data_IF_891360807910
#
_entry.id   IF_891360807910
#
_cell.length_a   1.000
_cell.length_b   1.000
_cell.length_c   1.000
_cell.angle_alpha   90.00
_cell.angle_beta   90.00
_cell.angle_gamma   90.00
#
_symmetry.space_group_name_H-M   'P 1'
#
loop_
_entity.id
_entity.type
_entity.pdbx_description
1 polymer ?
#
# COMPACT_ATOMS: atom_id res chain seq x y z
N UNK A 1 12.74 14.18 -0.11
CA UNK A 1 12.28 14.26 1.17
C UNK A 1 10.78 12.90 0.78
N UNK A 2 10.28 13.15 -0.26
CA UNK A 2 9.12 12.82 -0.49
C UNK A 2 9.04 11.35 -0.88
N UNK A 3 9.72 10.88 -2.23
CA UNK A 3 10.01 9.77 -2.78
C UNK A 3 11.23 9.34 -2.07
N UNK A 4 11.86 9.24 -1.10
CA UNK A 4 12.52 8.84 -0.02
C UNK A 4 11.77 8.34 0.85
N UNK A 5 10.70 8.78 1.86
CA UNK A 5 9.69 8.65 2.33
C UNK A 5 9.00 7.44 1.80
N UNK A 6 8.47 7.58 0.31
CA UNK A 6 7.65 6.28 -0.58
C UNK A 6 8.93 5.28 -0.42
N UNK A 7 9.57 5.23 -1.09
CA UNK A 7 10.65 4.54 -0.91
C UNK A 7 10.97 3.54 0.48
N UNK A 8 11.21 3.92 1.03
CA UNK A 8 10.89 3.61 2.46
C UNK A 8 9.83 2.34 3.15
N UNK A 9 8.63 3.32 2.52
CA UNK A 9 7.66 2.61 2.85
C UNK A 9 7.28 1.66 2.12
N UNK A 10 7.41 1.81 0.69
CA UNK A 10 7.52 0.41 -0.31
C UNK A 10 8.58 -0.51 0.15
N UNK A 11 9.46 -0.54 0.61
CA UNK A 11 10.49 -1.49 1.37
C UNK A 11 9.68 -2.11 2.42
N UNK A 12 8.82 -1.75 3.50
CA UNK A 12 8.31 -2.48 4.73
C UNK A 12 7.24 -2.80 4.09
N UNK A 13 6.32 -2.26 3.14
CA UNK A 13 5.34 -3.60 2.44
C UNK A 13 5.68 -4.14 1.67
N UNK A 14 6.60 -4.01 1.12
CA UNK A 14 7.37 -5.65 0.24
C UNK A 14 7.86 -6.78 1.31
N UNK A 15 8.54 -6.23 2.39
CA UNK A 15 8.77 -7.18 3.99
C UNK A 15 7.78 -7.69 4.50
N UNK A 16 6.66 -6.84 4.58
CA UNK A 16 5.61 -7.68 5.13
C UNK A 16 4.69 -8.28 3.79
N UNK A 17 4.81 -8.31 2.76
CA UNK A 17 4.42 -9.12 2.21
C UNK A 17 4.86 -10.30 1.66
N UNK A 18 6.46 -10.35 1.88
CA UNK A 18 7.29 -11.46 2.08
C UNK A 18 6.78 -12.24 3.11
N UNK A 19 6.36 -11.88 4.31
CA UNK A 19 6.11 -12.48 6.19
C UNK A 19 5.21 -12.85 5.63
N UNK A 20 4.13 -12.37 5.10
CA UNK A 20 2.80 -13.52 5.22
C UNK A 20 2.55 -13.90 3.94
N UNK A 21 3.18 -13.89 3.02
CA UNK A 21 3.37 -15.06 1.82
C UNK A 21 4.11 -16.57 1.87
N UNK A 22 5.21 -16.09 2.37
CA UNK A 22 5.83 -17.06 3.50
C UNK A 22 5.56 -18.57 3.38
N UNK A 23 5.96 -19.52 3.27
CA UNK A 23 5.19 -21.02 3.51
C UNK A 23 3.82 -21.42 3.17
N UNK A 24 3.02 -20.31 2.26
CA UNK A 24 1.99 -20.48 2.40
C UNK A 24 1.32 -20.38 0.49
N UNK A 25 2.27 -19.53 0.46
CA UNK A 25 1.84 -19.11 -1.82
C UNK A 25 3.23 -20.10 -2.09
N UNK A 26 3.51 -20.19 -3.27
CA UNK A 26 4.32 -21.04 -4.22
C UNK A 26 5.47 -20.05 -4.63
N UNK A 27 4.69 -19.09 -4.93
CA UNK A 27 5.71 -18.04 -5.57
C UNK A 27 5.14 -16.86 -5.18
N UNK A 28 5.59 -15.98 -4.46
CA UNK A 28 5.12 -14.99 -4.08
C UNK A 28 5.01 -13.47 -4.95
N UNK A 29 6.51 -13.40 -5.50
CA UNK A 29 6.58 -12.39 -6.61
C UNK A 29 5.97 -12.78 -7.50
N UNK A 30 5.98 -13.73 -8.17
CA UNK A 30 4.92 -14.27 -9.17
C UNK A 30 3.53 -14.12 -8.79
N UNK A 31 3.07 -14.25 -8.02
CA UNK A 31 1.47 -14.10 -7.52
C UNK A 31 1.55 -12.82 -7.89
N UNK A 32 2.56 -11.89 -7.32
CA UNK A 32 2.18 -10.46 -7.27
C UNK A 32 2.02 -10.22 -8.83
N UNK A 33 2.83 -10.42 -9.79
CA UNK A 33 2.90 -9.98 -11.33
C UNK A 33 1.77 -10.56 -11.69
N UNK A 34 1.24 -11.53 -11.01
CA UNK A 34 0.05 -12.24 -12.06
C UNK A 34 -1.38 -11.82 -11.36
N UNK A 35 -1.01 -10.55 -10.21
CA UNK A 35 -2.55 -10.05 -10.06
C UNK A 35 -3.45 -9.74 -10.98
N UNK A 36 -2.85 -9.14 -12.08
CA UNK A 36 -3.51 -8.58 -12.97
C UNK A 36 -4.74 -8.85 -13.73
N UNK A 37 -4.77 -10.45 -13.24
CA UNK A 37 -5.63 -11.90 -13.85
C UNK A 37 -7.18 -11.41 -12.87
N UNK A 38 -6.65 -10.57 -11.35
CA UNK A 38 -8.35 -10.63 -10.41
C UNK A 38 -8.12 -9.02 -10.84
N UNK A 39 -7.38 -8.04 -10.83
CA UNK A 39 -7.67 -6.13 -11.44
C UNK A 39 -8.50 -6.04 -12.69
N UNK A 40 -8.06 -7.15 -13.66
CA UNK A 40 -8.69 -7.14 -14.55
C UNK A 40 -10.02 -7.48 -14.85
N UNK A 41 -10.41 -8.30 -13.79
CA UNK A 41 -12.10 -9.25 -13.64
C UNK A 41 -12.09 -10.50 -14.41
N UNK A 42 -10.64 -10.82 -14.37
CA UNK A 42 -10.81 -12.18 -15.65
C UNK A 42 -10.71 -13.55 -14.58
N UNK A 43 -10.24 -13.48 -13.43
CA UNK A 43 -10.40 -14.27 -12.11
C UNK A 43 -10.92 -13.29 -10.81
N UNK A 44 -11.76 -14.25 -10.24
CA UNK A 44 -11.94 -14.08 -8.66
C UNK A 44 -10.78 -14.35 -7.61
N UNK A 45 -10.65 -12.97 -6.89
CA UNK A 45 -9.79 -13.05 -6.29
C UNK A 45 -9.49 -14.40 -4.89
N UNK A 46 -10.55 -14.97 -4.24
CA UNK A 46 -10.94 -16.16 -3.74
C UNK A 46 -10.30 -17.68 -4.51
N UNK A 47 -10.54 -17.58 -5.55
CA UNK A 47 -10.47 -18.62 -6.48
C UNK A 47 -8.91 -18.80 -6.99
N UNK A 48 -8.60 -17.26 -7.41
CA UNK A 48 -7.66 -16.86 -8.12
C UNK A 48 -6.29 -17.10 -6.92
N UNK A 49 -6.46 -17.09 -5.62
CA UNK A 49 -5.34 -17.06 -4.49
C UNK A 49 -5.03 -18.23 -4.40
N UNK A 50 -6.04 -19.39 -3.97
CA UNK A 50 -6.00 -20.51 -4.28
C UNK A 50 -5.12 -21.49 -5.29
N UNK A 51 -5.50 -21.08 -6.50
CA UNK A 51 -3.74 -21.33 -7.28
C UNK A 51 -3.00 -20.71 -7.01
N UNK A 52 -2.38 -19.99 -6.61
CA UNK A 52 -1.11 -19.36 -5.91
C UNK A 52 -0.41 -20.03 -4.67
N UNK A 53 -1.65 -20.44 -3.95
CA UNK A 53 -1.00 -21.32 -2.45
C UNK A 53 -0.45 -23.03 -2.69
N UNK A 54 0.58 -23.47 -2.15
CA UNK A 54 0.80 -24.34 -1.55
C UNK A 54 0.11 -25.45 -0.84
N UNK A 55 -1.16 -24.44 -0.21
CA UNK A 55 -1.48 -25.18 1.06
C UNK A 55 -3.02 -24.91 0.93
N UNK A 56 -4.09 -25.52 1.57
CA UNK A 56 -5.79 -25.06 1.42
C UNK A 56 -6.00 -23.92 2.62
N UNK A 57 -6.69 -22.68 1.75
CA UNK A 57 -6.23 -21.73 2.67
C UNK A 57 -8.30 -21.21 3.26
N UNK A 58 -8.36 -21.16 4.30
CA UNK A 58 -8.84 -20.96 4.99
C UNK A 58 -9.63 -19.16 4.76
N UNK A 59 -11.11 -18.70 5.37
CA UNK A 59 -11.27 -17.68 4.79
C UNK A 59 -10.95 -16.29 5.35
N UNK A 60 -10.55 -16.36 6.35
CA UNK A 60 -9.53 -15.33 7.47
C UNK A 60 -8.33 -15.34 6.64
N UNK A 61 -7.37 -16.53 6.21
CA UNK A 61 -6.11 -16.26 5.58
C UNK A 61 -6.70 -15.37 3.94
N UNK A 62 -7.50 -15.97 3.17
CA UNK A 62 -8.25 -15.10 1.86
C UNK A 62 -8.26 -14.07 2.02
N UNK A 63 -8.74 -13.28 3.21
CA UNK A 63 -9.19 -12.07 3.91
C UNK A 63 -7.87 -11.39 3.78
N UNK A 64 -6.89 -11.81 4.43
CA UNK A 64 -5.46 -11.33 4.90
C UNK A 64 -4.46 -11.04 3.80
N UNK A 65 -4.64 -12.24 2.66
CA UNK A 65 -4.22 -12.31 1.23
C UNK A 65 -4.49 -10.97 0.92
N UNK A 66 -6.15 -10.49 0.47
CA UNK A 66 -7.15 -9.95 -0.78
C UNK A 66 -6.39 -8.46 -0.14
N UNK A 67 -6.30 -8.17 1.79
CA UNK A 67 -6.12 -6.71 1.91
C UNK A 67 -4.08 -6.52 1.58
N UNK A 68 -3.34 -7.35 1.65
CA UNK A 68 -2.21 -7.27 1.47
C UNK A 68 -1.19 -7.19 -0.17
N UNK A 69 -2.11 -8.23 -1.18
CA UNK A 69 -2.01 -7.92 -2.35
C UNK A 69 -2.51 -6.23 -2.80
N UNK A 70 -4.21 -5.60 -2.56
CA UNK A 70 -4.27 -4.56 -2.50
C UNK A 70 -3.37 -3.65 -2.12
N UNK A 71 -2.85 -3.42 -0.59
CA UNK A 71 -1.67 -3.07 -0.18
C UNK A 71 -0.24 -2.76 -1.16
N UNK A 72 0.12 -4.27 -1.77
CA UNK A 72 1.10 -4.08 -3.04
C UNK A 72 0.74 -3.24 -3.95
N UNK A 73 -0.15 -3.10 -4.37
CA UNK A 73 -0.92 -2.52 -5.24
C UNK A 73 -0.85 -1.44 -5.79
N UNK A 74 -1.10 -0.48 -4.28
CA UNK A 74 -0.79 0.75 -4.13
C UNK A 74 0.16 1.16 -3.57
N UNK A 75 1.15 0.54 -3.02
CA UNK A 75 2.77 0.74 -3.52
C UNK A 75 3.21 0.90 -4.76
N UNK A 76 2.88 0.19 -5.65
CA UNK A 76 3.35 0.83 -6.68
C UNK A 76 2.42 1.80 -7.48
N UNK A 77 1.01 2.03 -7.42
CA UNK A 77 0.50 3.19 -7.09
C UNK A 77 1.16 4.36 -6.98
N UNK A 78 1.76 4.53 -5.57
CA UNK A 78 2.92 5.47 -5.30
C UNK A 78 3.96 6.24 -5.89
N UNK A 79 3.95 5.45 -6.56
CA UNK A 79 5.02 6.00 -7.57
C UNK A 79 4.70 6.09 -9.43
N UNK A 80 3.43 6.64 -9.77
CA UNK A 80 2.71 7.09 -10.97
C UNK A 80 4.02 8.31 -11.25
N UNK A 81 3.81 8.18 -12.45
CA UNK A 81 4.74 9.40 -13.12
C UNK A 81 4.54 10.71 -12.83
N UNK A 82 3.05 10.88 -12.75
CA UNK A 82 2.67 12.06 -12.95
C UNK A 82 2.64 13.05 -11.66
N UNK A 83 3.06 12.37 -10.19
CA UNK A 83 3.15 13.08 -9.67
C UNK A 83 4.66 13.92 -8.96
N UNK A 84 5.60 13.31 -9.72
CA UNK A 84 6.94 13.76 -9.90
C UNK A 84 6.89 14.85 -10.89
N UNK A 85 6.38 14.84 -11.71
CA UNK A 85 6.35 16.58 -12.56
C UNK A 85 5.66 17.78 -12.47
N UNK A 86 5.54 17.70 -10.98
CA UNK A 86 4.97 18.63 -10.33
C UNK A 86 6.19 19.40 -9.20
N UNK A 87 6.08 20.57 -9.18
CA UNK A 87 6.93 21.16 -8.26
C UNK A 87 6.74 21.60 -6.65
N UNK A 88 5.47 21.40 -6.81
CA UNK A 88 4.93 21.75 -5.51
C UNK A 88 3.88 20.40 -4.91
N UNK A 89 4.08 20.09 -3.35
CA UNK A 89 3.60 19.13 -3.26
C UNK A 89 2.03 19.24 -2.54
N UNK A 90 1.54 20.10 -3.10
CA UNK A 90 0.04 20.80 -2.56
C UNK A 90 -0.78 20.24 -3.89
N UNK A 91 -0.23 19.74 -4.72
CA UNK A 91 -0.71 19.49 -5.89
C UNK A 91 -1.62 18.22 -5.81
N UNK A 92 -2.45 17.70 -6.88
CA UNK A 92 -3.72 16.42 -6.36
C UNK A 92 -2.64 15.37 -6.56
N UNK A 93 -1.52 15.51 -7.32
CA UNK A 93 -0.61 14.47 -7.72
C UNK A 93 -0.06 13.98 -6.44
N UNK A 94 1.00 14.51 -6.09
CA UNK A 94 1.55 14.16 -4.89
C UNK A 94 0.82 13.73 -3.84
N UNK A 95 -0.09 14.24 -4.06
CA UNK A 95 -1.31 14.22 -2.52
C UNK A 95 -2.17 12.60 -2.98
N UNK A 96 -2.33 12.42 -4.33
CA UNK A 96 -2.57 10.78 -4.90
C UNK A 96 -1.42 9.73 -3.92
N UNK A 97 -0.36 9.84 -4.34
CA UNK A 97 0.97 9.28 -4.04
C UNK A 97 0.35 8.96 -2.44
N UNK A 98 0.77 10.13 -1.63
CA UNK A 98 0.41 10.06 -0.30
C UNK A 98 -0.42 9.33 0.18
N UNK A 99 -1.74 9.51 -0.55
CA UNK A 99 -3.12 8.53 -0.33
C UNK A 99 -2.84 7.31 -0.67
N UNK A 100 -2.15 6.56 -1.50
CA UNK A 100 -1.74 5.04 -1.26
C UNK A 100 -0.78 4.92 -0.45
N UNK A 101 -0.08 5.68 -0.35
CA UNK A 101 0.89 5.25 0.86
C UNK A 101 0.20 4.85 2.23
N UNK A 102 -0.97 5.74 2.32
CA UNK A 102 -1.85 5.58 4.10
C UNK A 102 -2.48 4.69 3.62
N UNK A 103 -3.04 4.46 2.24
CA UNK A 103 -4.07 3.20 2.26
C UNK A 103 -3.59 1.87 2.26
N UNK A 104 -1.94 1.63 1.87
CA UNK A 104 -1.70 0.81 1.90
C UNK A 104 -1.21 0.24 3.88
N UNK A 105 -0.73 1.01 3.93
CA UNK A 105 -0.55 1.47 5.58
C UNK A 105 -1.61 0.76 6.14
N UNK A 106 -2.65 1.39 5.86
CA UNK A 106 -4.11 0.98 6.79
C UNK A 106 -4.44 -0.93 6.50
N UNK A 107 -4.27 -0.81 5.32
CA UNK A 107 -4.19 -2.31 4.88
C UNK A 107 -3.45 -3.19 5.46
N UNK A 108 -2.31 -3.15 5.51
CA UNK A 108 -0.74 -3.78 6.33
C UNK A 108 -1.76 -3.60 7.58
N UNK A 109 -2.03 -2.88 8.35
CA UNK A 109 -2.49 -3.06 9.42
C UNK A 109 -4.02 -3.75 10.29
N UNK A 110 -4.69 -3.71 9.08
CA UNK A 110 -5.91 -4.25 9.02
C UNK A 110 -5.46 -6.16 8.46
N UNK A 111 -4.58 -6.06 7.89
CA UNK A 111 -4.29 -7.70 7.76
C UNK A 111 -3.65 -8.33 8.72
N UNK A 112 -2.85 -7.62 9.39
CA UNK A 112 -2.07 -7.79 10.26
C UNK A 112 -1.30 -7.46 11.57
N UNK A 113 -2.31 -6.19 12.08
CA UNK A 113 -1.96 -5.50 13.17
C UNK A 113 -0.61 -4.74 13.27
N UNK A 114 0.19 -5.27 12.25
CA UNK A 114 1.51 -3.90 12.46
C UNK A 114 1.27 -2.32 11.77
N UNK A 115 1.81 -1.89 12.64
CA UNK A 115 1.86 -0.25 11.99
C UNK A 115 3.27 0.02 11.50
N UNK A 116 3.23 0.59 9.99
CA UNK A 116 4.79 0.44 9.51
C UNK A 116 5.09 2.17 9.34
N UNK A 117 3.88 2.76 9.63
CA UNK A 117 4.15 4.45 9.13
C UNK A 117 5.47 4.91 10.26
N UNK A 118 5.65 4.34 11.43
CA UNK A 118 6.50 4.72 12.31
C UNK A 118 7.88 5.87 12.21
N UNK A 119 8.40 4.85 10.92
CA UNK A 119 9.31 4.88 10.31
C UNK A 119 9.70 6.27 9.37
N UNK A 120 8.43 6.25 8.65
CA UNK A 120 8.52 7.59 7.55
C UNK A 120 8.09 9.02 8.01
N UNK A 121 7.04 8.85 9.07
CA UNK A 121 6.18 9.80 9.42
C UNK A 121 7.13 11.36 9.49
N UNK A 122 8.69 11.38 9.93
CA UNK A 122 9.47 12.62 10.10
C UNK A 122 10.17 12.57 8.36
N UNK A 123 10.09 11.69 7.84
CA UNK A 123 10.82 12.60 6.68
C UNK A 123 9.45 13.15 5.68
N UNK A 124 7.35 12.41 6.12
CA UNK A 124 6.84 12.85 5.62
C UNK A 124 6.74 14.18 6.07
N UNK A 125 7.19 14.84 7.32
CA UNK A 125 7.09 16.06 8.10
C UNK A 125 8.07 17.02 7.73
N UNK A 126 9.03 16.65 6.90
CA UNK A 126 10.39 17.26 5.85
C UNK A 126 10.15 17.96 4.96
N UNK A 127 8.65 16.98 4.11
CA UNK A 127 8.20 17.42 2.52
C UNK A 127 6.86 18.34 2.93
N UNK A 128 7.50 19.73 2.76
CA UNK A 128 6.46 20.78 2.59
C UNK A 128 6.09 21.68 1.63
N UNK A 129 5.27 22.07 1.25
CA UNK A 129 4.68 22.45 0.31
C UNK A 129 5.00 24.06 0.57
N UNK A 130 5.83 24.65 -0.16
CA UNK A 130 6.58 26.38 -0.83
C UNK A 130 5.20 27.11 -0.73
N UNK A 131 3.33 26.60 -1.22
CA UNK A 131 2.91 27.46 -1.33
C UNK A 131 1.96 27.66 -0.45
N UNK A 132 1.39 26.51 0.73
CA UNK A 132 0.61 26.11 1.39
C UNK A 132 1.75 26.34 2.86
N UNK A 133 0.92 26.34 3.99
CA UNK A 133 1.23 25.52 5.35
C UNK A 133 0.90 24.47 5.59
N UNK A 134 1.52 23.42 4.80
CA UNK A 134 1.21 21.54 4.48
C UNK A 134 2.26 21.08 4.48
N UNK A 135 2.49 19.70 5.05
CA UNK A 135 3.18 18.74 5.16
C UNK A 135 2.67 17.58 4.14
N UNK A 136 3.68 16.71 3.56
CA UNK A 136 3.11 15.33 3.33
C UNK A 136 2.38 14.50 4.29
N UNK A 137 3.14 14.87 5.73
CA UNK A 137 2.30 14.06 6.85
C UNK A 137 1.19 14.48 7.02
N UNK A 138 0.71 15.81 6.92
CA UNK A 138 -0.75 16.09 7.63
C UNK A 138 -1.77 15.81 5.99
N UNK A 139 -1.37 15.44 4.66
CA UNK A 139 -2.57 14.47 3.73
C UNK A 139 -2.54 13.19 4.28
N UNK A 140 -0.86 12.36 5.08
CA UNK A 140 -1.04 11.02 5.02
C UNK A 140 -1.90 10.80 6.37
N UNK A 141 -1.90 11.66 7.21
CA UNK A 141 -3.14 11.62 8.40
C UNK A 141 -4.28 11.59 7.99
N UNK A 142 -4.56 12.49 6.80
CA UNK A 142 -5.87 13.26 6.64
C UNK A 142 -6.66 11.83 6.05
N UNK A 143 -5.74 11.08 5.72
CA UNK A 143 -6.14 9.88 4.03
C UNK A 143 -5.54 8.38 5.43
N UNK A 144 -5.34 8.74 6.21
CA UNK A 144 -5.05 7.14 7.06
C UNK A 144 -6.95 7.49 8.06
N UNK A 145 -7.32 8.96 8.38
CA UNK A 145 -8.08 9.08 9.37
C UNK A 145 -9.82 8.85 8.28
N UNK A 146 -9.69 9.02 7.03
CA UNK A 146 -11.01 8.73 5.98
C UNK A 146 -10.49 7.17 5.79
N UNK A 147 -9.30 6.09 5.71
CA UNK A 147 -9.90 4.77 5.68
C UNK A 147 -10.70 4.86 7.26
N UNK A 148 -10.31 4.73 8.30
CA UNK A 148 -10.99 4.71 9.73
C UNK A 148 -12.40 5.16 9.69
N UNK A 149 -12.44 6.25 9.14
CA UNK A 149 -14.01 6.50 9.23
C UNK A 149 -15.20 5.74 8.24
N UNK A 150 -14.63 5.08 6.83
CA UNK A 150 -15.05 4.49 6.32
C UNK A 150 -15.70 2.93 6.61
N UNK A 151 -15.30 2.56 8.13
CA UNK A 151 -15.35 1.12 8.72
C UNK A 151 -16.64 1.12 9.95
N UNK A 152 -17.03 2.39 9.92
CA UNK A 152 -17.87 3.01 11.01
C UNK A 152 -19.38 3.08 10.43
#
# INVERSE_FOLDING_TARGET
>A
HLREALEKLQFEIDKVFVEVCSGMLRDPWQARDRYIEVISGEKKFPDWIQEQASILLNEQQIDVFKKIFMAELDSQRMFASCAWFFEDLNRIEPRNSVNYGAHAVWLVRQATGKDISTGILSELERSRSWQADVTAADFFRQAMNRCETYLD
#
